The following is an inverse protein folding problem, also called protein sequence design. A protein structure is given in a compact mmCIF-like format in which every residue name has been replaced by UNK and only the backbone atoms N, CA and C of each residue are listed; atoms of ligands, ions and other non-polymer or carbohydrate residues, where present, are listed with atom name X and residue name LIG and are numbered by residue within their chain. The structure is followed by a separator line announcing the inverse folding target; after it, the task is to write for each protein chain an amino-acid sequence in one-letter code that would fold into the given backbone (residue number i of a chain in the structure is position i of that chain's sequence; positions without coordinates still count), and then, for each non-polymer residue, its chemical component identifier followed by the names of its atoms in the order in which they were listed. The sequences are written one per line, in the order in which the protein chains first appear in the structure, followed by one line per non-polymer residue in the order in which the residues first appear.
data_IF_768913798696
#
_entry.id   IF_768913798696
#
_cell.length_a   1.000
_cell.length_b   1.000
_cell.length_c   1.000
_cell.angle_alpha   90.00
_cell.angle_beta   90.00
_cell.angle_gamma   90.00
#
_symmetry.space_group_name_H-M   'P 1'
#
loop_
_entity.id
_entity.type
_entity.pdbx_description
1 polymer ?
#
# COMPACT_ATOMS: atom_id res chain seq x y z
N UNK A 1 24.46 -21.35 36.36
CA UNK A 1 24.88 -20.11 36.95
C UNK A 1 23.48 -20.25 38.02
N UNK A 2 23.89 -20.06 39.48
CA UNK A 2 23.21 -19.54 40.75
C UNK A 2 22.88 -18.53 40.75
N UNK A 3 22.04 -17.51 40.87
CA UNK A 3 21.45 -16.34 41.11
C UNK A 3 21.02 -16.36 42.75
N UNK A 4 22.45 -15.29 43.44
CA UNK A 4 21.90 -15.46 44.60
C UNK A 4 20.36 -14.36 44.87
N UNK A 5 19.62 -14.17 45.55
CA UNK A 5 18.07 -13.64 45.54
C UNK A 5 18.19 -13.93 46.99
N UNK A 6 17.07 -12.83 47.49
CA UNK A 6 16.49 -12.39 48.18
C UNK A 6 15.07 -12.20 48.33
N UNK A 7 13.96 -12.80 48.52
CA UNK A 7 12.62 -13.13 48.31
C UNK A 7 11.92 -12.62 49.94
N UNK A 8 11.61 -12.06 49.85
CA UNK A 8 10.19 -11.42 50.87
C UNK A 8 9.07 -10.91 51.01
N UNK A 9 7.89 -11.20 51.53
CA UNK A 9 6.73 -10.80 51.49
C UNK A 9 6.72 -9.94 52.67
N UNK A 10 6.28 -8.83 52.61
CA UNK A 10 5.76 -7.54 53.55
C UNK A 10 4.58 -7.12 52.93
N UNK A 11 4.15 -6.81 54.41
CA UNK A 11 2.88 -5.34 54.51
C UNK A 11 3.42 -4.05 54.09
N UNK A 12 2.84 -3.63 53.41
CA UNK A 12 2.87 -2.33 53.00
C UNK A 12 1.85 -1.02 53.65
N UNK A 13 2.46 -0.96 55.25
CA UNK A 13 1.79 -0.17 55.92
C UNK A 13 1.30 0.90 55.37
N UNK A 14 -0.07 1.60 55.64
CA UNK A 14 -0.27 2.82 55.50
C UNK A 14 -0.81 3.04 56.94
N UNK A 15 -0.29 4.43 56.87
CA UNK A 15 -1.07 5.14 58.44
C UNK A 15 -2.36 5.02 59.06
N UNK A 16 -3.18 4.89 60.08
CA UNK A 16 -3.92 4.62 60.35
C UNK A 16 -4.98 3.39 60.06
N UNK A 17 -4.78 2.92 59.56
CA UNK A 17 -5.06 1.61 58.68
C UNK A 17 -4.95 0.41 59.50
N UNK A 18 -5.88 -0.47 59.54
CA UNK A 18 -5.81 -1.87 60.25
C UNK A 18 -4.84 -2.98 59.44
N UNK A 19 -5.14 -2.63 58.02
CA UNK A 19 -5.01 -3.46 57.44
C UNK A 19 -4.15 -2.96 56.01
N UNK A 20 -2.98 -3.79 55.06
CA UNK A 20 -1.80 -3.57 54.74
C UNK A 20 -1.86 -3.60 53.44
N UNK A 21 -1.42 -3.71 52.27
CA UNK A 21 -1.13 -3.92 50.96
C UNK A 21 -0.12 -5.30 51.07
N UNK A 22 -0.36 -6.26 50.66
CA UNK A 22 1.03 -7.29 50.74
C UNK A 22 1.52 -7.15 48.95
N UNK A 23 2.71 -7.50 49.39
CA UNK A 23 3.94 -7.08 48.32
C UNK A 23 4.93 -7.95 48.13
N UNK A 24 5.35 -8.69 47.30
CA UNK A 24 6.26 -9.61 47.41
C UNK A 24 7.76 -8.98 46.51
N UNK A 25 8.89 -8.41 47.84
CA UNK A 25 9.83 -8.23 47.15
C UNK A 25 10.88 -8.81 46.95
N UNK A 26 11.87 -9.02 45.97
CA UNK A 26 12.72 -9.40 45.84
C UNK A 26 13.76 -8.94 44.97
N UNK A 27 15.13 -9.29 45.93
CA UNK A 27 16.57 -8.48 45.36
C UNK A 27 17.66 -9.41 44.68
N UNK A 28 18.70 -9.25 43.99
CA UNK A 28 19.11 -10.02 43.29
C UNK A 28 20.64 -9.12 42.56
N UNK A 29 21.66 -9.41 42.40
CA UNK A 29 22.47 -8.57 41.69
C UNK A 29 22.54 -7.14 41.86
N UNK A 30 21.81 -6.26 42.89
CA UNK A 30 21.93 -5.12 42.37
C UNK A 30 20.22 -4.41 42.06
N UNK A 31 19.34 -5.47 41.89
CA UNK A 31 18.37 -5.27 40.80
C UNK A 31 16.73 -5.73 42.18
N UNK A 32 16.33 -4.60 42.12
CA UNK A 32 14.98 -4.84 43.19
C UNK A 32 13.98 -4.72 42.47
N UNK A 33 13.11 -5.86 42.36
CA UNK A 33 11.47 -5.75 41.57
C UNK A 33 10.60 -6.08 43.10
N UNK A 34 9.31 -5.19 43.07
CA UNK A 34 8.01 -5.72 43.80
C UNK A 34 6.76 -5.78 43.17
N UNK A 35 6.13 -7.06 43.45
CA UNK A 35 4.63 -7.73 42.88
C UNK A 35 4.00 -7.36 44.30
N UNK A 36 2.63 -6.56 43.54
CA UNK A 36 1.51 -6.54 44.18
C UNK A 36 1.11 -8.11 44.29
N UNK A 37 0.31 -8.43 45.72
CA UNK A 37 -0.18 -9.91 45.66
C UNK A 37 -1.76 -9.47 45.70
N UNK A 38 -2.14 -8.49 45.09
CA UNK A 38 -3.40 -8.32 45.27
C UNK A 38 -4.65 -8.61 46.40
N UNK A 39 -3.75 -8.39 47.49
CA UNK A 39 -4.61 -8.76 48.62
C UNK A 39 -4.12 -7.58 49.80
N UNK A 40 -5.46 -7.37 50.63
CA UNK A 40 -4.91 -6.25 51.93
C UNK A 40 -4.97 -7.81 53.24
N UNK A 41 -4.11 -7.36 53.68
CA UNK A 41 -3.84 -8.09 54.88
C UNK A 41 -4.08 -7.46 56.55
N UNK A 42 -4.89 -7.87 57.27
CA UNK A 42 -4.73 -7.29 58.86
C UNK A 42 -3.92 -7.49 59.18
N UNK A 43 -3.56 -6.33 59.86
CA UNK A 43 -1.45 -6.29 60.20
C UNK A 43 -1.26 -7.53 61.42
N UNK A 44 -2.36 -7.39 62.31
CA UNK A 44 -2.27 -8.21 63.96
C UNK A 44 -2.44 -9.95 63.35
N UNK A 45 -2.70 -10.25 62.33
CA UNK A 45 -3.29 -11.75 61.96
C UNK A 45 -2.29 -11.76 60.54
N UNK A 46 -0.67 -11.45 60.27
CA UNK A 46 0.40 -11.18 59.40
C UNK A 46 1.29 -12.32 60.12
N UNK A 47 2.17 -13.12 60.00
CA UNK A 47 2.83 -13.97 60.85
C UNK A 47 4.35 -13.43 59.68
N UNK A 48 5.02 -12.55 60.46
CA UNK A 48 5.95 -12.13 59.63
C UNK A 48 7.92 -12.69 59.69
N UNK A 49 7.53 -13.41 60.66
CA UNK A 49 8.83 -14.93 60.38
C UNK A 49 8.52 -15.86 59.50
N UNK A 50 6.84 -16.46 59.24
CA UNK A 50 6.37 -17.60 58.69
C UNK A 50 6.18 -16.78 57.18
N UNK A 51 6.07 -15.55 57.32
CA UNK A 51 5.35 -14.53 55.53
C UNK A 51 4.28 -15.43 55.42
N UNK A 52 3.62 -15.17 56.04
CA UNK A 52 2.10 -16.11 56.09
C UNK A 52 0.68 -15.59 56.44
N UNK A 53 -0.23 -15.92 56.16
CA UNK A 53 -1.22 -15.38 57.11
C UNK A 53 -1.67 -16.28 58.41
N UNK A 54 -2.20 -15.55 59.89
CA UNK A 54 -2.52 -16.91 60.69
C UNK A 54 -3.71 -17.74 59.56
N UNK A 55 -3.53 -18.51 60.30
CA UNK A 55 -4.50 -19.97 60.08
C UNK A 55 -5.92 -19.63 60.45
N UNK A 56 -6.69 -20.03 59.52
CA UNK A 56 -8.31 -20.29 60.02
C UNK A 56 -8.62 -18.56 60.63
N UNK A 57 -8.46 -17.55 59.89
CA UNK A 57 -8.22 -15.88 59.64
C UNK A 57 -9.27 -15.57 58.49
N UNK A 58 -9.42 -14.56 58.44
CA UNK A 58 -10.13 -14.30 57.52
C UNK A 58 -9.43 -12.37 57.20
N UNK A 59 -9.41 -11.86 56.23
CA UNK A 59 -8.64 -10.44 55.67
C UNK A 59 -9.36 -9.60 54.68
N UNK A 60 -9.40 -8.18 55.24
CA UNK A 60 -9.64 -7.32 54.79
C UNK A 60 -11.06 -6.79 54.62
N UNK A 61 -11.55 -5.80 53.76
CA UNK A 61 -13.38 -5.36 54.09
C UNK A 61 -13.82 -6.67 53.10
N UNK A 62 -13.63 -7.38 52.21
CA UNK A 62 -13.97 -8.71 51.93
C UNK A 62 -14.30 -9.99 52.33
N UNK A 63 -13.22 -9.97 53.55
CA UNK A 63 -13.30 -11.34 54.61
C UNK A 63 -12.78 -12.36 53.50
N UNK A 64 -11.92 -12.21 53.08
CA UNK A 64 -11.07 -13.32 52.07
C UNK A 64 -10.09 -14.08 52.89
N UNK A 65 -10.60 -15.57 52.91
CA UNK A 65 -9.44 -16.55 53.95
C UNK A 65 -8.02 -16.29 53.94
N UNK A 66 -7.64 -16.68 54.98
CA UNK A 66 -6.12 -17.07 54.95
C UNK A 66 -5.40 -18.05 54.10
N UNK A 67 -6.35 -18.97 53.79
CA UNK A 67 -6.21 -20.09 53.10
C UNK A 67 -6.06 -19.62 51.75
N UNK A 68 -7.01 -19.09 50.74
CA UNK A 68 -6.70 -18.43 49.79
C UNK A 68 -5.59 -17.30 49.55
N UNK A 69 -5.65 -16.27 50.84
CA UNK A 69 -4.29 -15.44 50.29
C UNK A 69 -2.68 -15.88 50.51
N UNK A 70 -2.87 -17.41 51.14
CA UNK A 70 -1.12 -18.04 51.69
C UNK A 70 -1.51 -19.06 50.15
N UNK A 71 -2.40 -19.41 49.60
CA UNK A 71 -2.72 -20.23 48.29
C UNK A 71 -1.80 -19.07 46.93
N UNK A 72 -2.31 -17.77 46.68
CA UNK A 72 -1.16 -16.87 46.17
C UNK A 72 -0.14 -16.63 46.17
N UNK A 73 0.13 -16.58 47.61
CA UNK A 73 1.85 -16.46 47.91
C UNK A 73 2.51 -17.69 47.26
N UNK A 74 2.31 -18.54 48.04
CA UNK A 74 2.91 -19.91 47.20
C UNK A 74 3.09 -19.98 45.61
N UNK A 75 1.55 -19.48 45.04
CA UNK A 75 1.72 -19.25 42.94
C UNK A 75 3.05 -18.59 43.18
N UNK A 76 2.93 -17.68 43.71
CA UNK A 76 3.70 -16.54 43.37
C UNK A 76 5.31 -16.89 43.62
N UNK A 77 5.40 -17.07 44.76
CA UNK A 77 6.90 -18.14 45.43
C UNK A 77 7.02 -19.21 43.76
N UNK A 78 6.50 -19.86 43.22
CA UNK A 78 6.85 -21.05 42.18
C UNK A 78 7.19 -19.95 41.15
N UNK A 79 5.61 -19.29 41.03
CA UNK A 79 6.28 -18.34 39.94
C UNK A 79 7.86 -17.74 39.11
N UNK A 80 8.15 -17.17 40.65
CA UNK A 80 9.41 -15.86 40.76
C UNK A 80 10.34 -17.17 40.41
N UNK A 81 10.75 -18.37 41.46
CA UNK A 81 11.66 -19.45 41.76
C UNK A 81 11.61 -20.25 39.99
N UNK A 82 10.42 -19.98 38.97
CA UNK A 82 10.80 -20.65 38.15
C UNK A 82 11.50 -19.80 37.09
N UNK A 83 10.96 -18.66 36.94
CA UNK A 83 11.21 -17.13 36.67
C UNK A 83 13.36 -17.24 36.24
N UNK A 84 13.23 -17.54 38.04
CA UNK A 84 14.76 -17.44 37.71
C UNK A 84 15.60 -18.82 37.62
N UNK A 85 15.30 -20.01 37.80
CA UNK A 85 15.32 -20.99 36.86
C UNK A 85 15.50 -20.76 35.52
N UNK A 86 14.47 -20.32 34.77
CA UNK A 86 14.24 -20.00 33.07
C UNK A 86 16.15 -18.95 32.86
N UNK A 87 16.38 -17.94 33.95
CA UNK A 87 17.62 -17.46 33.25
C UNK A 87 18.68 -18.06 33.95
N UNK A 88 18.76 -18.65 34.91
CA UNK A 88 20.10 -19.79 35.24
C UNK A 88 20.18 -20.65 34.04
N UNK A 89 19.72 -21.07 33.53
CA UNK A 89 19.49 -22.20 32.35
C UNK A 89 20.41 -21.02 31.39
N UNK A 90 19.73 -20.17 31.08
CA UNK A 90 20.07 -19.40 29.83
C UNK A 90 21.55 -18.64 30.20
N UNK A 91 22.22 -18.76 31.02
CA UNK A 91 22.97 -18.27 31.67
C UNK A 91 23.38 -16.59 31.95
N UNK A 92 22.11 -16.09 31.48
CA UNK A 92 21.54 -14.32 31.40
C UNK A 92 21.42 -14.04 33.32
N UNK A 93 21.97 -12.83 33.61
CA UNK A 93 21.38 -12.66 34.96
C UNK A 93 20.68 -11.33 34.42
N UNK A 94 19.22 -11.48 35.05
CA UNK A 94 18.29 -10.28 34.31
C UNK A 94 18.10 -9.08 34.76
N UNK A 95 17.71 -7.63 34.37
CA UNK A 95 17.60 -6.49 34.30
C UNK A 95 16.21 -6.41 35.62
N UNK A 96 15.92 -5.97 36.15
CA UNK A 96 14.78 -5.65 36.97
C UNK A 96 13.83 -5.70 35.69
N UNK A 97 13.40 -4.94 34.32
CA UNK A 97 12.90 -5.00 33.69
C UNK A 97 12.10 -6.37 32.90
N UNK A 98 12.95 -7.06 32.42
CA UNK A 98 13.47 -8.27 32.30
C UNK A 98 12.58 -9.21 32.97
N UNK A 99 13.43 -9.13 34.10
CA UNK A 99 12.53 -10.45 34.87
C UNK A 99 11.31 -10.32 35.67
N UNK A 100 10.41 -8.69 35.41
CA UNK A 100 9.26 -8.07 35.80
C UNK A 100 8.75 -8.99 34.83
N UNK A 101 9.07 -8.76 33.67
CA UNK A 101 8.01 -9.01 32.19
C UNK A 101 7.70 -10.34 32.13
N UNK A 102 8.89 -11.22 32.26
CA UNK A 102 8.50 -12.66 32.20
C UNK A 102 7.68 -13.45 33.24
N UNK A 103 8.00 -12.59 34.67
CA UNK A 103 6.84 -13.19 35.69
C UNK A 103 5.42 -12.85 35.27
N UNK A 104 5.56 -11.28 34.63
CA UNK A 104 3.77 -10.85 34.39
C UNK A 104 3.64 -12.01 32.90
N UNK A 105 4.47 -12.42 32.51
CA UNK A 105 4.18 -13.56 30.78
C UNK A 105 3.85 -14.48 31.49
N UNK A 106 4.40 -15.09 32.76
CA UNK A 106 3.80 -16.69 33.64
C UNK A 106 2.80 -16.66 34.18
N UNK A 107 2.58 -15.50 34.42
CA UNK A 107 1.33 -14.79 35.22
C UNK A 107 -0.23 -14.72 34.54
N UNK A 108 0.16 -14.52 32.74
CA UNK A 108 -0.92 -14.05 31.80
C UNK A 108 -1.31 -12.51 32.51
N UNK A 109 -0.25 -12.01 32.84
CA UNK A 109 -0.70 -10.57 32.76
C UNK A 109 -0.20 -9.55 31.71
N UNK A 110 0.87 -10.06 30.99
CA UNK A 110 1.10 -10.01 29.18
C UNK A 110 1.03 -10.84 28.56
N UNK A 111 -0.17 -10.32 27.80
CA UNK A 111 -0.66 -10.94 26.69
C UNK A 111 0.78 -10.34 25.67
N UNK A 112 1.39 -11.44 24.96
CA UNK A 112 2.24 -11.28 24.26
C UNK A 112 2.05 -10.59 23.00
N UNK A 113 2.20 -8.84 23.00
CA UNK A 113 1.83 -8.40 21.75
C UNK A 113 2.12 -8.58 20.13
N UNK A 114 1.32 -9.41 19.38
CA UNK A 114 1.14 -9.97 18.45
C UNK A 114 2.20 -9.79 17.50
N UNK A 115 3.50 -10.42 17.53
CA UNK A 115 4.48 -10.01 16.61
C UNK A 115 3.95 -9.53 15.37
N UNK A 116 3.82 -8.14 14.82
CA UNK A 116 3.69 -7.44 13.41
C UNK A 116 3.83 -8.56 12.45
N UNK A 117 2.98 -9.13 11.57
CA UNK A 117 3.52 -9.66 10.82
C UNK A 117 3.77 -8.72 9.66
N UNK A 118 4.97 -9.23 8.71
CA UNK A 118 5.07 -8.59 7.17
C UNK A 118 3.84 -7.90 6.62
N UNK A 119 2.65 -8.13 6.58
CA UNK A 119 1.68 -7.51 6.06
C UNK A 119 0.94 -6.67 6.92
N UNK A 120 1.54 -6.33 8.06
CA UNK A 120 0.89 -5.30 8.99
C UNK A 120 1.86 -4.12 8.97
N UNK A 121 2.97 -4.05 8.71
CA UNK A 121 4.18 -3.80 8.12
C UNK A 121 3.98 -3.28 6.41
N UNK A 122 3.23 -3.88 5.89
CA UNK A 122 3.17 -3.34 4.56
C UNK A 122 1.60 -2.55 4.79
N UNK A 123 0.63 -2.58 5.59
CA UNK A 123 -0.04 -2.29 5.69
C UNK A 123 0.06 -0.73 6.46
N UNK A 124 0.82 -0.41 7.56
CA UNK A 124 1.59 0.83 7.79
C UNK A 124 2.35 1.29 6.76
N UNK A 125 3.08 0.59 5.77
CA UNK A 125 3.73 1.31 4.75
C UNK A 125 2.60 2.44 3.66
N UNK A 126 1.42 1.30 3.43
CA UNK A 126 0.42 2.35 2.94
C UNK A 126 -0.15 3.43 3.14
N UNK A 127 0.00 3.69 4.79
CA UNK A 127 -0.09 4.52 5.15
C UNK A 127 -0.10 5.07 5.31
N UNK A 128 1.62 5.36 5.97
CA UNK A 128 2.38 6.28 5.67
C UNK A 128 3.13 7.03 4.48
N UNK A 129 3.50 6.15 3.38
CA UNK A 129 4.28 6.40 2.61
C UNK A 129 2.60 6.78 1.32
N UNK A 130 1.40 6.79 1.71
CA UNK A 130 0.33 7.50 0.97
C UNK A 130 -0.26 8.52 1.65
N UNK A 131 0.43 9.09 2.66
CA UNK A 131 0.12 10.71 3.46
C UNK A 131 1.02 11.19 3.07
N UNK A 132 2.30 10.75 2.96
CA UNK A 132 3.70 11.29 2.66
C UNK A 132 3.90 12.03 1.20
N UNK A 133 3.16 11.03 0.63
CA UNK A 133 3.52 11.79 -1.10
C UNK A 133 2.14 11.67 -1.61
N UNK A 134 1.31 11.51 -0.93
CA UNK A 134 -0.25 12.15 -1.42
C UNK A 134 -0.80 11.06 -2.59
N UNK A 135 -0.73 9.91 -2.23
CA UNK A 135 -1.04 8.82 -3.43
C UNK A 135 -2.41 9.16 -3.83
N UNK A 136 -2.70 9.00 -4.89
CA UNK A 136 -3.70 8.62 -5.62
C UNK A 136 -4.46 7.53 -5.14
N UNK A 137 -6.17 7.63 -5.32
CA UNK A 137 -6.73 6.11 -5.06
C UNK A 137 -5.84 5.16 -6.10
N UNK A 138 -5.90 5.33 -7.28
CA UNK A 138 -4.95 3.78 -7.92
C UNK A 138 -3.80 3.49 -7.41
N UNK A 139 -3.39 4.45 -6.83
CA UNK A 139 -1.89 3.99 -6.64
C UNK A 139 -1.67 3.24 -5.07
N UNK A 140 -3.15 3.76 -4.13
CA UNK A 140 -3.68 2.62 -3.01
C UNK A 140 -4.02 1.24 -3.43
N UNK A 141 -4.42 1.04 -4.51
CA UNK A 141 -5.38 0.13 -4.99
C UNK A 141 -4.25 -0.94 -5.88
N UNK A 142 -3.31 -0.33 -6.56
CA UNK A 142 -1.94 -0.69 -6.50
C UNK A 142 -1.27 -1.78 -5.72
N UNK A 143 -0.99 -1.02 -4.70
CA UNK A 143 0.07 -1.01 -3.21
C UNK A 143 -0.74 -2.81 -2.56
N UNK A 144 -2.28 -2.39 -2.55
CA UNK A 144 -3.13 -3.09 -1.79
C UNK A 144 -3.53 -4.71 -2.56
N UNK A 145 -3.35 -4.23 -3.91
CA UNK A 145 -3.18 -5.71 -4.96
C UNK A 145 -1.70 -6.37 -4.66
N UNK A 146 -0.55 -5.55 -4.49
CA UNK A 146 0.70 -6.42 -4.64
C UNK A 146 0.76 -7.01 -3.23
N UNK A 147 0.11 -6.35 -1.76
CA UNK A 147 -0.11 -7.09 -0.84
C UNK A 147 -0.76 -8.40 -0.82
N UNK A 148 -2.17 -8.08 -1.64
CA UNK A 148 -2.51 -9.24 -1.63
C UNK A 148 -2.14 -10.60 -2.47
N UNK A 149 -1.38 -10.22 -3.43
CA UNK A 149 -0.55 -11.31 -4.27
C UNK A 149 0.68 -12.13 -3.59
N UNK A 150 1.57 -10.91 -2.75
CA UNK A 150 2.47 -11.61 -1.47
C UNK A 150 1.57 -12.57 -0.74
N UNK A 151 0.05 -12.18 -0.60
CA UNK A 151 -0.37 -12.75 0.66
C UNK A 151 -0.84 -14.86 -0.10
N UNK A 152 -1.29 -14.12 -0.97
CA UNK A 152 -1.56 -15.45 -1.94
C UNK A 152 -0.44 -16.19 -2.26
N UNK A 153 1.27 -16.00 -2.49
CA UNK A 153 2.20 -16.50 -2.61
C UNK A 153 2.75 -16.86 -1.34
N UNK A 154 2.69 -16.35 0.04
CA UNK A 154 2.63 -16.94 0.78
C UNK A 154 2.28 -16.49 2.68
N UNK A 155 0.76 -17.14 2.78
CA UNK A 155 0.51 -16.22 3.91
C UNK A 155 0.62 -16.20 4.73
N UNK A 156 2.00 -16.71 5.50
CA UNK A 156 2.91 -16.95 6.73
C UNK A 156 4.70 -16.12 6.09
N UNK A 157 4.06 -15.53 5.19
CA UNK A 157 5.71 -15.10 4.63
C UNK A 157 5.97 -13.91 5.83
N UNK A 158 7.51 -13.82 5.87
CA UNK A 158 8.53 -12.98 6.61
C UNK A 158 9.00 -12.71 5.45
N UNK A 159 10.16 -11.39 6.55
CA UNK A 159 10.90 -10.68 5.66
C UNK A 159 12.04 -11.43 5.07
N UNK A 160 12.99 -12.36 6.49
CA UNK A 160 13.32 -13.42 5.48
C UNK A 160 13.80 -14.16 4.69
N UNK A 161 12.31 -14.69 4.60
CA UNK A 161 12.03 -15.27 3.30
C UNK A 161 12.05 -14.68 1.60
N UNK A 162 12.60 -13.47 2.30
CA UNK A 162 12.75 -12.96 1.16
C UNK A 162 13.76 -12.57 0.19
N UNK A 163 14.47 -13.71 0.49
CA UNK A 163 16.09 -13.84 0.04
C UNK A 163 16.54 -13.88 -1.34
N UNK A 164 17.57 -13.55 -2.32
CA UNK A 164 17.33 -14.17 -4.23
C UNK A 164 16.17 -14.96 -4.01
N UNK A 165 16.37 -16.20 -3.36
CA UNK A 165 15.94 -17.60 -3.65
C UNK A 165 14.31 -17.03 -3.87
N UNK A 166 14.04 -16.43 -2.28
CA UNK A 166 12.78 -16.54 -2.27
C UNK A 166 12.23 -15.09 -3.18
N UNK A 167 12.45 -14.39 -3.65
CA UNK A 167 12.72 -13.42 -4.59
C UNK A 167 12.32 -13.60 -5.81
N UNK A 168 13.11 -15.23 -6.35
CA UNK A 168 12.82 -16.06 -7.48
C UNK A 168 12.00 -16.56 -7.76
N UNK A 169 11.38 -17.36 -6.40
CA UNK A 169 9.91 -18.23 -6.75
C UNK A 169 8.92 -17.19 -6.35
N UNK A 170 8.99 -15.89 -6.00
CA UNK A 170 7.76 -15.04 -6.32
C UNK A 170 7.54 -14.50 -7.90
N UNK A 171 8.93 -14.82 -8.56
CA UNK A 171 8.47 -13.85 -9.97
C UNK A 171 8.25 -15.99 -10.48
N UNK A 172 7.96 -16.90 -10.45
CA UNK A 172 8.16 -18.16 -10.40
C UNK A 172 6.61 -18.18 -10.00
N UNK A 173 5.70 -17.87 -9.12
CA UNK A 173 4.64 -17.85 -8.97
C UNK A 173 3.35 -16.64 -9.57
N UNK A 174 4.14 -15.90 -10.18
CA UNK A 174 3.48 -14.55 -11.10
C UNK A 174 3.43 -15.44 -12.50
N UNK A 175 4.35 -16.26 -12.97
CA UNK A 175 4.03 -16.66 -13.91
C UNK A 175 3.47 -18.04 -13.80
N UNK A 176 3.44 -18.73 -12.93
CA UNK A 176 2.35 -19.67 -12.72
C UNK A 176 0.65 -19.13 -12.24
N UNK A 177 0.48 -17.93 -12.25
CA UNK A 177 -1.33 -17.90 -11.12
C UNK A 177 -2.02 -17.52 -12.21
N UNK A 178 -3.09 -18.15 -12.53
CA UNK A 178 -4.08 -17.46 -13.79
C UNK A 178 -4.64 -16.00 -13.80
N UNK A 179 -4.82 -15.29 -14.78
CA UNK A 179 -5.18 -14.22 -15.14
C UNK A 179 -6.34 -14.34 -16.49
N UNK A 180 -7.32 -14.28 -16.08
CA UNK A 180 -8.17 -13.35 -17.18
C UNK A 180 -8.43 -15.30 -17.97
N UNK A 181 -7.97 -16.31 -17.31
CA UNK A 181 -8.54 -17.75 -17.77
C UNK A 181 -7.35 -17.90 -18.67
N UNK A 182 -5.86 -17.30 -18.79
CA UNK A 182 -4.88 -17.65 -19.14
C UNK A 182 -3.78 -17.73 -17.79
N UNK A 183 -2.67 -18.44 -18.03
CA UNK A 183 -1.67 -19.13 -17.49
C UNK A 183 -0.46 -18.23 -17.56
N UNK A 184 -0.17 -17.55 -16.14
CA UNK A 184 1.04 -16.59 -16.12
C UNK A 184 0.44 -15.11 -16.70
N UNK A 185 1.04 -14.33 -15.69
CA UNK A 185 0.81 -12.66 -15.95
C UNK A 185 1.96 -12.37 -16.78
N UNK A 186 1.71 -11.23 -17.97
CA UNK A 186 2.50 -10.37 -18.45
C UNK A 186 4.00 -10.23 -17.67
N UNK A 187 5.39 -10.52 -18.40
CA UNK A 187 6.56 -10.02 -17.96
C UNK A 187 6.15 -8.28 -17.22
N UNK A 188 5.96 -7.74 -18.09
CA UNK A 188 5.90 -6.18 -18.00
C UNK A 188 5.14 -5.80 -16.74
N UNK A 189 3.65 -6.65 -16.48
CA UNK A 189 2.45 -6.21 -14.79
C UNK A 189 3.71 -7.04 -13.97
N UNK A 190 4.17 -8.59 -14.17
CA UNK A 190 5.04 -9.35 -13.31
C UNK A 190 5.56 -8.28 -12.58
N UNK A 191 6.43 -7.66 -13.25
CA UNK A 191 7.92 -6.32 -13.37
C UNK A 191 7.14 -5.18 -12.73
N UNK A 192 5.64 -5.11 -12.79
CA UNK A 192 5.21 -4.00 -11.75
C UNK A 192 5.34 -4.36 -9.99
N UNK A 193 4.69 -5.75 -10.11
CA UNK A 193 4.41 -5.82 -9.12
C UNK A 193 5.75 -5.71 -7.96
N UNK A 194 6.72 -6.61 -8.81
CA UNK A 194 7.53 -6.88 -7.88
C UNK A 194 8.62 -5.74 -7.57
N UNK A 195 8.52 -4.48 -8.30
CA UNK A 195 9.09 -2.79 -8.20
C UNK A 195 8.10 -2.66 -7.08
N UNK A 196 6.69 -2.18 -7.12
CA UNK A 196 5.87 -2.38 -5.87
C UNK A 196 6.33 -3.20 -4.49
N UNK A 197 6.97 -4.06 -4.44
CA UNK A 197 7.15 -4.81 -3.09
C UNK A 197 8.67 -4.61 -3.18
N UNK A 198 9.53 -4.37 -4.11
CA UNK A 198 10.86 -3.60 -3.49
C UNK A 198 10.65 -2.33 -3.11
N UNK A 199 9.98 -1.19 -3.31
CA UNK A 199 9.35 -0.06 -2.84
C UNK A 199 8.86 -0.42 -1.23
N UNK A 200 8.05 -1.30 -1.22
CA UNK A 200 7.88 -1.46 0.57
C UNK A 200 9.39 -2.01 1.45
N UNK A 201 9.96 -3.26 0.83
CA UNK A 201 11.13 -3.80 1.26
C UNK A 201 11.95 -2.62 1.89
N UNK A 202 12.25 -1.45 0.59
CA UNK A 202 12.97 -0.62 1.15
C UNK A 202 12.56 0.63 1.96
N UNK A 203 11.50 1.27 2.00
CA UNK A 203 11.00 1.38 3.49
C UNK A 203 11.24 0.88 4.71
N UNK A 204 10.88 -0.70 4.89
CA UNK A 204 11.10 -1.14 5.38
C UNK A 204 12.13 -1.73 6.27
N UNK A 205 13.22 -1.41 5.32
CA UNK A 205 14.65 -1.83 5.65
C UNK A 205 15.23 -0.07 6.33
N UNK A 206 14.62 0.79 5.90
CA UNK A 206 15.03 2.79 6.16
C UNK A 206 14.78 2.30 7.93
N UNK A 207 13.40 1.81 7.84
CA UNK A 207 12.64 2.25 9.49
C UNK A 207 13.39 0.53 10.39
N UNK A 208 14.24 -0.31 9.82
CA UNK A 208 14.86 -1.33 10.79
C UNK A 208 14.20 -2.50 10.93
N UNK A 209 12.80 -2.64 9.96
CA UNK A 209 12.23 -3.57 9.47
C UNK A 209 12.16 -4.76 9.37
N UNK A 210 13.35 -4.62 8.44
CA UNK A 210 13.69 -5.51 7.00
C UNK A 210 15.69 -5.28 7.57
N UNK A 211 15.81 -6.64 6.92
CA UNK A 211 17.36 -7.01 8.08
C UNK A 211 17.52 -7.55 6.53
N UNK A 212 16.92 -8.32 5.64
CA UNK A 212 17.16 -8.79 4.44
C UNK A 212 16.95 -7.59 3.36
N UNK A 213 18.57 -7.77 2.95
CA UNK A 213 18.91 -6.93 2.15
C UNK A 213 18.97 -7.40 0.48
N UNK A 214 18.30 -8.56 -0.07
CA UNK A 214 18.55 -9.38 -1.36
C UNK A 214 17.51 -8.33 -2.39
N UNK A 215 16.69 -8.19 -2.24
CA UNK A 215 15.84 -7.10 -3.04
C UNK A 215 16.81 -5.68 -3.78
N UNK A 216 17.57 -5.40 -3.07
CA UNK A 216 18.48 -4.27 -3.60
C UNK A 216 19.32 -5.12 -5.12
N UNK A 217 19.82 -6.19 -4.75
CA UNK A 217 20.81 -6.79 -5.94
C UNK A 217 19.91 -7.48 -6.66
N UNK A 218 18.88 -7.82 -6.39
CA UNK A 218 18.31 -8.84 -7.13
C UNK A 218 17.05 -8.10 -8.04
N UNK A 219 17.77 -8.56 -9.48
CA UNK A 219 17.29 -8.39 -10.63
C UNK A 219 16.28 -9.37 -11.27
N UNK A 220 15.20 -9.67 -11.36
CA UNK A 220 14.42 -9.95 -12.19
C UNK A 220 14.83 -10.70 -13.79
N UNK A 221 15.00 -11.61 -14.27
CA UNK A 221 15.41 -12.03 -15.25
C UNK A 221 14.17 -12.07 -16.42
N UNK A 222 13.11 -11.64 -16.07
CA UNK A 222 11.85 -11.30 -17.39
C UNK A 222 12.13 -10.33 -18.96
N UNK A 223 12.00 -10.92 -19.67
CA UNK A 223 12.31 -10.09 -20.80
C UNK A 223 11.06 -9.19 -21.00
N UNK A 224 11.41 -7.95 -21.55
CA UNK A 224 10.55 -6.93 -21.83
C UNK A 224 10.44 -6.12 -23.06
N UNK A 225 9.48 -6.00 -24.09
CA UNK A 225 9.17 -5.45 -25.36
C UNK A 225 9.00 -3.91 -25.01
N UNK A 226 9.01 -2.83 -25.42
CA UNK A 226 8.52 -1.59 -25.57
C UNK A 226 6.98 -1.63 -26.38
N UNK A 227 6.54 -1.39 -25.50
CA UNK A 227 4.58 -1.18 -26.35
C UNK A 227 5.09 -0.41 -27.26
N UNK A 228 4.39 -0.63 -28.91
CA UNK A 228 4.49 -0.01 -29.51
C UNK A 228 3.50 1.10 -29.76
N UNK A 229 3.74 2.04 -30.44
CA UNK A 229 3.19 3.15 -30.26
C UNK A 229 1.82 3.16 -31.12
N UNK A 230 0.38 3.16 -30.42
CA UNK A 230 -0.32 3.38 -31.34
C UNK A 230 -1.20 4.64 -31.63
N UNK A 231 -1.51 5.30 -32.69
CA UNK A 231 -1.97 6.79 -32.73
C UNK A 231 -3.03 6.58 -34.29
N UNK A 232 -3.74 7.84 -34.38
CA UNK A 232 -4.50 7.53 -35.51
C UNK A 232 -3.55 8.78 -36.58
N UNK A 233 -3.16 8.25 -37.38
CA UNK A 233 -2.67 9.50 -38.92
C UNK A 233 -3.58 10.35 -38.64
N UNK A 234 -2.93 11.36 -39.66
CA UNK A 234 -4.05 12.47 -40.35
C UNK A 234 -5.22 12.39 -41.01
N UNK A 235 -4.84 11.25 -42.01
CA UNK A 235 -5.96 10.68 -42.33
C UNK A 235 -7.54 9.98 -41.49
N UNK A 236 -6.71 9.10 -40.94
CA UNK A 236 -7.57 8.40 -39.95
C UNK A 236 -8.26 9.34 -39.14
N UNK A 237 -7.84 10.57 -38.30
CA UNK A 237 -8.34 11.58 -37.32
C UNK A 237 -9.28 12.37 -38.23
N UNK A 238 -8.98 12.57 -39.86
CA UNK A 238 -10.19 13.74 -40.06
C UNK A 238 -11.18 12.94 -40.73
N UNK A 239 -10.77 11.08 -41.07
CA UNK A 239 -12.34 10.60 -41.03
C UNK A 239 -13.35 10.28 -39.75
N UNK A 240 -12.48 10.46 -38.57
CA UNK A 240 -13.54 10.52 -37.61
C UNK A 240 -13.69 11.51 -37.05
N UNK A 241 -13.13 12.25 -37.39
CA UNK A 241 -13.61 13.90 -37.28
C UNK A 241 -15.00 14.15 -38.00
N UNK A 242 -14.34 13.57 -39.10
CA UNK A 242 -15.91 14.17 -40.05
C UNK A 242 -17.26 13.59 -40.34
N UNK A 243 -16.66 12.09 -39.32
CA UNK A 243 -18.08 11.27 -39.26
C UNK A 243 -19.14 11.69 -38.14
N UNK A 244 -20.26 11.28 -38.65
CA UNK A 244 -21.39 11.74 -38.15
C UNK A 244 -22.51 10.17 -37.78
N UNK A 245 -22.64 10.77 -35.94
CA UNK A 245 -23.58 9.93 -35.64
C UNK A 245 -24.88 10.04 -35.22
N UNK A 246 -25.80 10.50 -36.28
CA UNK A 246 -27.24 11.48 -36.17
C UNK A 246 -27.84 10.65 -35.22
N UNK A 247 -28.25 9.41 -34.99
CA UNK A 247 -29.01 8.45 -34.19
C UNK A 247 -28.64 8.00 -33.00
N UNK A 248 -26.79 8.46 -32.66
CA UNK A 248 -26.06 7.65 -31.79
C UNK A 248 -25.51 9.02 -30.84
N UNK A 249 -26.63 9.83 -30.51
CA UNK A 249 -25.69 11.17 -29.57
C UNK A 249 -24.31 10.91 -28.49
N UNK A 250 -24.27 9.62 -27.70
CA UNK A 250 -23.37 9.20 -26.92
C UNK A 250 -21.79 8.80 -27.77
N UNK A 251 -22.16 8.90 -29.16
CA UNK A 251 -21.46 8.21 -30.16
C UNK A 251 -20.58 9.89 -30.13
N UNK A 252 -21.27 10.29 -31.28
CA UNK A 252 -21.42 11.88 -31.64
C UNK A 252 -20.45 12.74 -30.54
N UNK A 253 -21.28 12.63 -29.42
CA UNK A 253 -20.22 13.19 -27.99
C UNK A 253 -18.78 12.68 -27.93
N UNK A 254 -18.60 11.39 -28.04
CA UNK A 254 -17.44 10.78 -27.39
C UNK A 254 -16.57 11.01 -28.72
N UNK A 255 -16.86 11.07 -29.88
CA UNK A 255 -15.88 11.69 -31.08
C UNK A 255 -15.53 12.46 -30.86
N UNK A 256 -16.20 13.80 -30.47
CA UNK A 256 -16.08 15.11 -30.51
C UNK A 256 -14.92 15.31 -29.08
N UNK A 257 -15.43 14.76 -28.25
CA UNK A 257 -14.15 14.56 -27.50
C UNK A 257 -13.01 13.96 -27.20
N UNK A 258 -13.17 12.80 -28.25
CA UNK A 258 -11.83 12.62 -28.34
C UNK A 258 -10.62 12.80 -29.28
N UNK A 259 -11.66 13.66 -30.23
CA UNK A 259 -10.80 14.75 -31.45
C UNK A 259 -10.54 15.76 -30.56
N UNK A 260 -11.00 16.41 -30.09
CA UNK A 260 -10.33 17.36 -29.22
C UNK A 260 -9.44 17.26 -28.27
N UNK A 261 -9.29 15.50 -27.70
CA UNK A 261 -7.95 15.01 -27.32
C UNK A 261 -7.04 15.21 -28.24
N UNK A 262 -7.15 14.62 -29.23
CA UNK A 262 -6.30 14.50 -30.62
C UNK A 262 -6.22 15.56 -31.15
N UNK A 263 -6.56 16.84 -31.09
CA UNK A 263 -6.34 18.40 -31.52
C UNK A 263 -5.41 19.25 -30.19
N UNK A 264 -5.51 18.80 -28.82
CA UNK A 264 -5.47 19.80 -28.09
C UNK A 264 -3.92 18.78 -27.27
N UNK A 265 -3.74 17.85 -27.13
CA UNK A 265 -3.05 16.82 -26.51
C UNK A 265 -3.46 16.91 -25.27
N UNK A 266 -4.64 16.93 -24.58
CA UNK A 266 -4.59 17.15 -23.05
C UNK A 266 -4.94 15.49 -22.52
N UNK A 267 -4.50 15.49 -21.74
CA UNK A 267 -5.03 13.84 -21.05
C UNK A 267 -6.87 13.94 -21.01
N UNK A 268 -7.09 12.82 -20.57
CA UNK A 268 -8.64 12.57 -20.03
C UNK A 268 -8.96 13.44 -18.67
N UNK A 269 -8.40 12.90 -17.84
CA UNK A 269 -8.55 13.91 -16.70
C UNK A 269 -8.42 15.31 -16.46
N UNK A 270 -7.59 15.93 -18.18
CA UNK A 270 -7.71 17.51 -17.94
C UNK A 270 -8.64 17.79 -18.67
N UNK A 271 -9.01 17.22 -19.79
CA UNK A 271 -10.49 17.49 -20.47
C UNK A 271 -11.60 17.16 -19.74
N UNK A 272 -11.84 16.25 -19.41
CA UNK A 272 -13.06 16.25 -18.24
C UNK A 272 -13.13 17.17 -17.03
N UNK A 273 -12.03 17.64 -16.88
CA UNK A 273 -12.32 18.60 -15.81
C UNK A 273 -12.04 20.15 -16.16
N UNK A 274 -11.72 20.02 -17.81
CA UNK A 274 -11.48 21.58 -18.35
C UNK A 274 -12.83 21.98 -18.08
N UNK A 275 -12.14 23.46 -17.31
CA UNK A 275 -14.09 24.77 -17.20
C UNK A 275 -13.49 25.55 -18.37
N UNK A 276 -14.52 26.60 -18.51
CA UNK A 276 -15.26 27.36 -19.33
C UNK A 276 -14.26 28.38 -19.23
N UNK A 277 -13.73 28.56 -17.93
CA UNK A 277 -12.77 29.96 -17.36
C UNK A 277 -11.56 29.61 -17.74
N UNK A 278 -11.17 28.59 -18.09
CA UNK A 278 -10.15 28.09 -18.59
C UNK A 278 -9.22 28.32 -19.88
N UNK A 279 -10.43 28.36 -20.72
CA UNK A 279 -10.16 29.06 -22.13
C UNK A 279 -10.43 30.77 -22.01
N UNK A 280 -9.33 31.09 -23.00
CA UNK A 280 -9.60 32.59 -23.52
C UNK A 280 -8.37 33.11 -23.62
N UNK A 281 -8.95 33.98 -24.82
CA UNK A 281 -7.86 34.79 -25.80
C UNK A 281 -7.79 33.38 -27.60
N UNK A 282 -8.31 32.56 -27.35
CA UNK A 282 -7.88 31.23 -27.80
C UNK A 282 -6.79 30.57 -27.60
N UNK A 283 -6.74 30.51 -26.30
CA UNK A 283 -5.58 29.53 -25.83
C UNK A 283 -6.22 28.56 -24.32
N UNK A 284 -5.60 28.03 -23.92
CA UNK A 284 -6.19 26.79 -22.94
C UNK A 284 -5.00 26.88 -22.09
N UNK A 285 -5.35 27.45 -20.79
CA UNK A 285 -4.66 27.47 -19.84
C UNK A 285 -5.20 27.11 -18.64
N UNK A 286 -4.24 25.66 -18.31
CA UNK A 286 -4.37 24.95 -16.85
C UNK A 286 -3.13 24.52 -16.02
N UNK A 287 -3.69 24.27 -15.01
CA UNK A 287 -2.79 22.82 -14.41
C UNK A 287 -2.72 21.98 -14.69
N UNK A 288 -2.16 21.14 -14.98
CA UNK A 288 -2.79 19.68 -15.38
C UNK A 288 -2.83 19.24 -13.91
N UNK A 289 -3.95 17.90 -13.91
CA UNK A 289 -4.38 17.11 -12.40
C UNK A 289 -3.42 16.16 -12.00
N UNK A 290 -2.81 15.27 -13.48
CA UNK A 290 -1.69 14.10 -12.70
C UNK A 290 0.15 14.82 -12.61
N UNK A 291 0.49 16.01 -13.06
CA UNK A 291 1.48 16.29 -12.96
C UNK A 291 2.09 17.46 -12.05
N UNK A 292 0.79 19.00 -11.67
CA UNK A 292 0.56 19.82 -11.34
C UNK A 292 1.38 21.02 -12.53
N UNK A 293 1.89 20.52 -13.54
CA UNK A 293 2.71 21.09 -14.88
C UNK A 293 1.29 22.41 -15.10
N UNK A 294 2.30 23.63 -15.32
CA UNK A 294 1.24 24.21 -16.06
C UNK A 294 1.13 24.54 -17.68
N UNK A 295 -0.02 24.43 -18.42
CA UNK A 295 -0.16 24.05 -19.59
C UNK A 295 -0.59 25.66 -19.82
N UNK A 296 -0.22 26.22 -21.48
CA UNK A 296 -0.74 27.12 -22.35
C UNK A 296 -0.72 26.24 -23.88
N UNK A 297 -1.94 26.05 -24.09
CA UNK A 297 -2.15 25.24 -25.02
C UNK A 297 -2.79 26.06 -26.12
N UNK A 298 -2.51 26.81 -27.26
CA UNK A 298 -3.02 27.20 -28.65
C UNK A 298 -4.21 26.69 -29.19
N UNK A 299 -5.66 26.86 -29.34
CA UNK A 299 -6.97 26.02 -30.32
C UNK A 299 -6.48 26.46 -31.65
N UNK A 300 -6.55 25.17 -32.40
CA UNK A 300 -6.21 25.20 -33.72
C UNK A 300 -7.71 25.23 -34.10
N UNK A 301 -7.95 25.51 -35.27
CA UNK A 301 -9.52 25.26 -36.05
C UNK A 301 -10.75 23.98 -35.36
N UNK A 302 -10.31 23.40 -35.25
CA UNK A 302 -11.10 21.86 -34.82
C UNK A 302 -11.19 21.98 -33.78
N UNK A 303 -10.31 22.14 -32.78
CA UNK A 303 -10.50 22.09 -31.25
C UNK A 303 -11.85 23.80 -31.22
N UNK A 304 -11.62 24.83 -31.67
CA UNK A 304 -12.18 26.05 -31.56
C UNK A 304 -13.76 25.57 -32.23
N UNK A 305 -14.00 24.64 -33.32
CA UNK A 305 -14.87 24.16 -33.90
C UNK A 305 -15.85 23.49 -32.87
N UNK A 306 -15.34 21.79 -32.58
CA UNK A 306 -15.73 21.53 -31.12
C UNK A 306 -16.11 22.12 -29.87
N UNK A 307 -14.84 23.12 -29.48
CA UNK A 307 -15.72 24.11 -28.12
C UNK A 307 -17.02 24.74 -29.09
N UNK A 308 -17.08 25.47 -30.01
CA UNK A 308 -18.65 25.76 -30.20
C UNK A 308 -19.62 25.39 -30.22
N UNK A 309 -19.53 24.27 -30.51
CA UNK A 309 -20.83 22.75 -30.59
C UNK A 309 -21.36 23.05 -29.04
N UNK A 310 -20.80 23.15 -27.90
CA UNK A 310 -20.94 22.99 -26.42
C UNK A 310 -21.02 24.08 -25.89
N UNK A 311 -20.53 25.49 -26.33
CA UNK A 311 -20.47 26.77 -25.95
C UNK A 311 -21.63 26.35 -24.60
N UNK A 312 -23.41 26.72 -25.03
CA UNK A 312 -24.65 26.60 -24.38
C UNK A 312 -24.81 25.69 -23.49
N UNK A 313 -23.75 24.71 -23.13
CA UNK A 313 -23.90 23.94 -21.87
C UNK A 313 -23.91 24.74 -20.87
N UNK A 314 -24.88 24.37 -20.17
CA UNK A 314 -25.07 24.03 -18.68
C UNK A 314 -24.13 23.98 -17.61
N UNK A 315 -23.71 25.13 -17.04
CA UNK A 315 -22.35 24.64 -15.79
C UNK A 315 -20.83 25.27 -15.75
N UNK A 316 -19.93 24.70 -15.47
CA UNK A 316 -18.74 25.19 -15.46
C UNK A 316 -17.52 24.62 -16.52
N UNK A 317 -17.76 23.37 -16.69
CA UNK A 317 -17.32 22.89 -17.83
C UNK A 317 -17.39 22.72 -19.36
N UNK A 318 -16.34 22.94 -19.89
CA UNK A 318 -16.35 23.51 -21.51
C UNK A 318 -16.88 22.04 -22.24
N UNK A 319 -17.03 20.77 -21.27
CA UNK A 319 -17.49 19.76 -22.48
C UNK A 319 -17.82 19.06 -21.19
N UNK A 320 -18.96 18.11 -21.62
CA UNK A 320 -19.86 16.72 -21.00
C UNK A 320 -18.95 15.62 -21.38
N UNK A 321 -18.30 15.38 -20.56
CA UNK A 321 -17.23 14.15 -20.77
C UNK A 321 -17.73 13.08 -20.38
N UNK A 322 -17.93 12.14 -21.05
CA UNK A 322 -18.34 10.39 -20.39
C UNK A 322 -17.16 10.02 -19.69
N UNK A 323 -17.54 8.98 -18.86
CA UNK A 323 -16.85 8.26 -17.94
C UNK A 323 -15.74 7.72 -18.82
N UNK A 324 -14.46 7.34 -18.20
CA UNK A 324 -13.62 7.00 -19.30
C UNK A 324 -13.24 5.30 -19.70
N UNK A 325 -14.41 4.97 -19.25
CA UNK A 325 -14.40 3.38 -19.25
C UNK A 325 -15.29 3.49 -20.52
N UNK A 326 -16.54 3.76 -20.40
CA UNK A 326 -17.78 4.07 -21.62
C UNK A 326 -16.87 4.97 -22.80
N UNK A 327 -16.02 5.60 -22.79
CA UNK A 327 -15.14 6.85 -23.51
C UNK A 327 -14.38 5.63 -24.38
N UNK A 328 -13.23 5.08 -23.90
CA UNK A 328 -12.82 3.73 -23.96
C UNK A 328 -13.69 2.91 -25.33
N UNK A 329 -14.49 2.24 -25.18
CA UNK A 329 -15.55 1.53 -25.77
C UNK A 329 -16.17 2.43 -26.98
N UNK A 330 -16.57 3.74 -26.76
CA UNK A 330 -17.10 4.16 -27.94
C UNK A 330 -16.18 4.90 -28.92
N UNK A 331 -14.96 5.39 -28.00
CA UNK A 331 -13.71 5.03 -29.32
C UNK A 331 -13.41 3.89 -30.60
N UNK A 332 -14.05 2.93 -29.69
CA UNK A 332 -13.46 1.71 -30.84
C UNK A 332 -14.59 1.31 -31.15
N UNK A 333 -15.79 1.77 -31.03
CA UNK A 333 -17.20 1.78 -31.87
C UNK A 333 -17.29 2.81 -32.93
N UNK A 334 -16.53 3.85 -32.34
CA UNK A 334 -16.53 5.09 -33.62
C UNK A 334 -15.30 4.69 -34.79
N UNK A 335 -14.10 4.33 -34.17
CA UNK A 335 -13.08 4.09 -35.20
C UNK A 335 -13.54 2.71 -35.97
N UNK A 336 -13.99 1.41 -35.47
CA UNK A 336 -14.53 0.71 -36.76
C UNK A 336 -15.61 1.03 -37.32
N UNK A 337 -16.38 2.25 -36.89
CA UNK A 337 -17.39 2.63 -38.11
C UNK A 337 -16.47 3.52 -38.92
N UNK A 338 -15.32 3.52 -38.70
CA UNK A 338 -14.52 4.65 -39.57
C UNK A 338 -13.46 3.57 -40.31
N UNK A 339 -13.72 2.39 -40.45
CA UNK A 339 -13.34 1.45 -41.05
C UNK A 339 -10.97 1.46 -41.02
N UNK A 340 -10.99 1.64 -39.65
CA UNK A 340 -9.58 1.92 -39.18
C UNK A 340 -9.15 0.42 -38.46
N UNK A 341 -9.42 -0.88 -39.53
CA UNK A 341 -8.75 -1.50 -39.81
C UNK A 341 -7.34 -2.69 -39.55
N UNK A 342 -6.48 -1.49 -40.02
CA UNK A 342 -5.27 -2.02 -39.98
C UNK A 342 -4.52 -2.73 -39.03
N UNK A 343 -4.15 -4.31 -39.79
CA UNK A 343 -3.55 -5.57 -38.72
C UNK A 343 -2.78 -4.20 -37.53
N UNK A 344 -2.08 -4.52 -36.25
CA UNK A 344 -1.59 -4.50 -35.26
C UNK A 344 -0.95 -5.35 -34.64
N UNK A 345 0.18 -5.91 -35.00
CA UNK A 345 0.55 -7.09 -33.86
C UNK A 345 1.45 -6.61 -33.09
N UNK A 346 0.78 -7.14 -31.54
CA UNK A 346 1.35 -6.71 -30.30
C UNK A 346 2.11 -8.01 -29.78
N UNK A 347 3.42 -7.47 -29.49
CA UNK A 347 4.44 -8.85 -28.78
C UNK A 347 4.28 -7.88 -27.16
N UNK A 348 4.59 -9.60 -26.79
CA UNK A 348 5.04 -9.34 -25.30
C UNK A 348 5.67 -10.84 -25.15
N UNK A 349 6.17 -10.89 -23.14
CA UNK A 349 6.25 -11.95 -22.64
C UNK A 349 5.59 -12.32 -21.89
N UNK A 350 5.12 -13.52 -22.04
CA UNK A 350 4.75 -14.86 -20.39
C UNK A 350 5.67 -15.21 -20.26
N UNK A 351 7.02 -15.27 -18.99
CA UNK A 351 8.08 -15.84 -18.68
C UNK A 351 9.06 -15.96 -19.78
N UNK A 352 8.83 -16.94 -20.17
CA UNK A 352 10.35 -16.85 -21.37
C UNK A 352 9.73 -17.15 -23.18
N UNK A 353 8.31 -17.29 -22.82
CA UNK A 353 7.39 -17.30 -24.26
C UNK A 353 7.29 -16.27 -24.52
N UNK A 354 7.51 -15.86 -25.95
CA UNK A 354 6.91 -14.41 -26.67
C UNK A 354 5.66 -14.95 -27.23
N UNK A 355 4.70 -14.02 -27.12
CA UNK A 355 3.75 -14.05 -27.64
C UNK A 355 3.44 -12.99 -28.52
N UNK A 356 2.71 -13.31 -29.93
CA UNK A 356 2.49 -12.24 -31.19
C UNK A 356 0.92 -12.02 -31.08
N UNK A 357 0.64 -10.97 -30.82
CA UNK A 357 -1.09 -11.08 -31.03
C UNK A 357 -1.61 -9.98 -32.45
N UNK A 358 -2.35 -10.07 -33.26
CA UNK A 358 -2.67 -9.41 -34.61
C UNK A 358 -3.62 -8.96 -33.71
N UNK A 359 -4.32 -7.81 -33.65
CA UNK A 359 -5.66 -6.63 -33.52
C UNK A 359 -5.65 -5.90 -34.60
N UNK A 360 -6.96 -5.68 -35.29
CA UNK A 360 -7.65 -4.51 -35.57
C UNK A 360 -6.96 -3.27 -34.86
N UNK A 361 -6.37 -2.47 -35.81
CA UNK A 361 -6.18 -1.09 -34.83
C UNK A 361 -7.32 -0.55 -33.96
N UNK A 362 -8.80 -0.14 -34.36
CA UNK A 362 -9.79 0.17 -33.71
C UNK A 362 -10.03 -0.68 -32.19
N UNK A 363 -9.29 -1.57 -32.15
CA UNK A 363 -9.50 -2.17 -30.70
C UNK A 363 -8.15 -1.88 -30.18
N UNK A 364 -7.09 -1.29 -30.70
CA UNK A 364 -6.08 -0.63 -29.84
C UNK A 364 -6.19 0.59 -29.30
N UNK A 365 -7.26 1.62 -30.10
CA UNK A 365 -7.73 3.19 -29.83
C UNK A 365 -8.20 2.94 -28.66
N UNK A 366 -7.47 3.94 -27.54
CA UNK A 366 -8.59 4.49 -26.54
C UNK A 366 -8.28 5.90 -25.89
N UNK A 367 -8.45 6.40 -24.98
CA UNK A 367 -8.77 8.04 -24.60
C UNK A 367 -7.14 8.30 -24.29
N UNK A 368 -6.00 7.48 -24.34
CA UNK A 368 -4.57 7.57 -23.91
C UNK A 368 -3.80 8.18 -25.57
N UNK A 369 -4.68 7.22 -26.76
CA UNK A 369 -3.99 7.68 -27.80
C UNK A 369 -4.40 8.96 -28.33
N UNK A 370 -5.64 9.62 -28.44
CA UNK A 370 -5.50 10.71 -28.86
C UNK A 370 -4.52 12.18 -28.49
N UNK A 371 -3.93 11.62 -27.39
CA UNK A 371 -2.45 12.73 -26.85
C UNK A 371 -1.13 11.81 -27.71
N UNK A 372 -1.20 10.68 -27.89
CA UNK A 372 -0.48 10.35 -28.72
C UNK A 372 -0.45 10.70 -30.42
N UNK A 373 -1.71 10.53 -30.52
CA UNK A 373 -2.06 11.01 -31.73
C UNK A 373 -1.75 12.71 -32.38
N UNK A 374 -1.94 13.58 -30.99
CA UNK A 374 -1.18 15.24 -31.64
C UNK A 374 -0.07 14.57 -31.34
N UNK A 375 0.78 14.45 -30.70
CA UNK A 375 1.78 13.98 -30.61
C UNK A 375 3.10 13.83 -31.99
N UNK A 376 2.37 12.31 -32.20
CA UNK A 376 3.10 11.59 -33.91
C UNK A 376 2.71 12.75 -34.92
N UNK A 377 1.32 13.12 -35.07
CA UNK A 377 0.82 14.24 -36.28
C UNK A 377 1.61 15.59 -36.09
N UNK A 378 2.00 16.40 -34.79
CA UNK A 378 2.71 17.12 -35.27
C UNK A 378 4.26 16.85 -34.91
N UNK A 379 4.73 16.27 -34.88
CA UNK A 379 6.36 15.58 -35.33
C UNK A 379 6.30 15.56 -36.93
N UNK A 380 5.47 14.68 -37.06
CA UNK A 380 5.45 14.54 -38.43
C UNK A 380 4.98 15.42 -39.64
N UNK A 381 4.38 16.74 -38.96
CA UNK A 381 3.98 18.09 -39.48
C UNK A 381 5.11 18.78 -39.56
N UNK A 382 6.80 18.72 -38.96
CA UNK A 382 8.33 19.41 -38.43
C UNK A 382 7.72 20.22 -37.45
N UNK A 383 6.76 19.93 -36.84
CA UNK A 383 6.85 20.76 -35.55
C UNK A 383 7.84 20.42 -34.22
N UNK A 384 9.00 21.55 -34.29
CA UNK A 384 10.30 20.68 -33.35
C UNK A 384 9.37 20.12 -31.92
N UNK A 385 10.30 19.34 -31.38
CA UNK A 385 9.94 18.33 -30.53
C UNK A 385 9.79 19.37 -29.00
N UNK A 386 10.79 20.63 -29.16
CA UNK A 386 10.59 21.04 -27.90
C UNK A 386 9.62 22.44 -27.78
N UNK A 387 8.69 22.26 -28.72
CA UNK A 387 7.41 22.68 -28.83
C UNK A 387 6.50 21.96 -28.65
N UNK A 388 6.70 21.05 -29.12
CA UNK A 388 5.76 19.88 -28.93
C UNK A 388 5.54 19.61 -27.41
N UNK A 389 6.59 19.36 -26.71
CA UNK A 389 6.69 19.17 -25.17
C UNK A 389 6.21 20.44 -24.40
N UNK A 390 6.32 21.39 -24.55
CA UNK A 390 5.83 22.86 -24.17
C UNK A 390 4.13 22.55 -24.17
N UNK A 391 3.27 21.83 -24.91
CA UNK A 391 1.80 22.09 -25.78
C UNK A 391 1.92 20.86 -24.44
N UNK A 392 2.76 19.93 -24.34
CA UNK A 392 2.19 18.65 -23.98
C UNK A 392 2.91 18.43 -22.32
N UNK A 393 3.40 19.41 -21.82
CA UNK A 393 4.06 19.55 -20.93
C UNK A 393 4.72 17.84 -20.16
N UNK A 394 5.89 18.16 -21.44
CA UNK A 394 6.53 16.59 -21.28
C UNK A 394 8.48 17.61 -20.46
N UNK A 395 9.14 16.51 -19.98
CA UNK A 395 10.00 17.06 -19.15
C UNK A 395 11.42 16.48 -20.16
N UNK A 396 11.19 15.02 -20.78
CA UNK A 396 12.22 14.60 -21.03
C UNK A 396 11.65 14.03 -22.59
N UNK A 397 12.53 14.18 -23.43
CA UNK A 397 12.48 13.54 -25.26
C UNK A 397 12.57 11.95 -25.02
N UNK A 398 11.72 11.27 -23.84
CA UNK A 398 11.80 9.59 -23.92
C UNK A 398 10.46 9.06 -24.76
#
# INVERSE_FOLDING_TARGET
MNIKRNCIFLLDKEKEKPDSKLRYRIKWDGNTVAFNVGYRVDNNKWVAEAQRCKPNTTHGKKKISAATINSEINRLEETVNDTFFFFEQTGHIPTSLEFRDEVNKRNGKIVEKEKKTIFDYYQQFITEQGKENSWSENTYKRHKTTMNHLKKFAPDLTFADLTHEGLSRLVDYFMSIEVDNETGMKNYTAKKYINLAKWFLKWASEKGYNKELAFVTFKEKLKTIPAKVIFLEWNELMSVYNATFPNEPHLELAKDVFCFQCFTSLRYSDVKNLKKADIYDGYITITTIKTDEPLKIELNKYSKAILEKYKDIEGIYALPVPVNQRMNKYIKEICKACEINEPICRTYYKGAERIDEIHPKYELIGTHCGRKTFICNALMLGIAPNIVMKWTGHKDYK
#
